data_IF_447075441325
#
_entry.id   IF_447075441325
#
_cell.length_a   1.000
_cell.length_b   1.000
_cell.length_c   1.000
_cell.angle_alpha   90.00
_cell.angle_beta   90.00
_cell.angle_gamma   90.00
#
_symmetry.space_group_name_H-M   'P 1'
#
loop_
_entity.id
_entity.type
_entity.pdbx_description
1 polymer ?
#
# COMPACT_ATOMS: atom_id res chain seq x y z
N UNK A 1 -15.05 -9.65 -0.97
CA UNK A 1 -13.82 -10.33 -1.28
C UNK A 1 -11.94 -10.71 -1.01
N UNK A 2 -11.92 -9.76 -1.11
CA UNK A 2 -10.26 -9.69 0.04
C UNK A 2 -10.17 -10.71 1.20
N UNK A 3 -10.75 -10.97 1.94
CA UNK A 3 -11.23 -11.58 3.17
C UNK A 3 -10.57 -13.45 2.74
N UNK A 4 -11.54 -13.56 1.57
CA UNK A 4 -11.64 -14.93 0.67
C UNK A 4 -10.56 -15.28 0.45
N UNK A 5 -9.84 -14.04 -0.35
CA UNK A 5 -8.37 -14.43 -1.36
C UNK A 5 -7.27 -14.77 -0.19
N UNK A 6 -6.95 -13.84 1.24
CA UNK A 6 -6.43 -13.87 1.99
C UNK A 6 -6.64 -15.35 2.40
N UNK A 7 -7.79 -15.96 3.16
CA UNK A 7 -7.42 -16.84 3.56
C UNK A 7 -6.86 -18.33 2.28
N UNK A 8 -7.66 -18.19 1.52
CA UNK A 8 -7.15 -19.33 0.20
C UNK A 8 -5.35 -19.32 0.13
N UNK A 9 -4.91 -18.37 0.25
CA UNK A 9 -3.42 -17.85 0.01
C UNK A 9 -2.77 -18.55 1.47
N UNK A 10 -3.57 -19.04 2.17
CA UNK A 10 -2.97 -19.01 3.48
C UNK A 10 -2.28 -20.37 3.49
N UNK A 11 -0.91 -20.72 3.67
CA UNK A 11 -0.49 -22.20 4.50
C UNK A 11 -0.88 -22.57 5.25
N UNK A 12 -1.90 -23.92 5.50
CA UNK A 12 -1.84 -24.52 6.28
C UNK A 12 -1.57 -25.95 6.47
N UNK A 13 -1.26 -26.73 7.52
CA UNK A 13 -0.90 -28.12 7.55
C UNK A 13 -1.71 -29.05 6.88
N UNK A 14 -3.07 -29.10 7.11
CA UNK A 14 -3.83 -30.15 6.81
C UNK A 14 -4.92 -29.47 5.55
N UNK A 15 -3.98 -28.33 4.48
CA UNK A 15 -4.51 -28.62 2.97
C UNK A 15 -3.94 -28.49 2.05
N UNK A 16 -4.22 -29.20 1.10
CA UNK A 16 -3.34 -28.91 0.00
C UNK A 16 -2.32 -28.10 -0.39
N UNK A 17 -1.76 -28.22 -0.83
CA UNK A 17 -0.34 -27.74 -1.17
C UNK A 17 -0.79 -27.17 -2.58
N UNK A 18 -1.30 -28.10 -3.44
CA UNK A 18 -1.04 -27.53 -4.67
C UNK A 18 -1.50 -26.52 -5.73
N UNK A 19 -1.99 -25.42 -4.80
CA UNK A 19 -2.11 -24.05 -5.17
C UNK A 19 -0.61 -23.36 -5.18
N UNK A 20 -0.27 -23.14 -3.86
CA UNK A 20 1.05 -22.72 -3.79
C UNK A 20 2.20 -23.42 -4.47
N UNK A 21 2.11 -24.61 -4.39
CA UNK A 21 3.14 -25.41 -5.12
C UNK A 21 3.51 -25.16 -6.87
N UNK A 22 2.02 -24.06 -7.39
CA UNK A 22 2.26 -24.03 -8.90
C UNK A 22 2.85 -23.06 -9.58
N UNK A 23 3.93 -22.67 -8.87
CA UNK A 23 4.92 -21.75 -9.37
C UNK A 23 3.98 -20.41 -10.65
N UNK A 24 4.59 -20.13 -11.75
CA UNK A 24 4.04 -19.14 -12.14
C UNK A 24 2.49 -19.22 -12.62
N UNK A 25 1.65 -20.30 -12.40
CA UNK A 25 0.31 -20.63 -12.53
C UNK A 25 -0.49 -19.94 -10.97
N UNK A 26 0.51 -20.20 -9.87
CA UNK A 26 -0.11 -19.39 -8.72
C UNK A 26 0.53 -18.00 -8.84
N UNK A 27 1.39 -17.54 -9.24
CA UNK A 27 1.80 -16.24 -9.31
C UNK A 27 0.64 -15.86 -10.22
N UNK A 28 -0.17 -16.16 -11.53
CA UNK A 28 -1.23 -15.73 -12.48
C UNK A 28 -2.29 -15.83 -11.66
N UNK A 29 -2.89 -16.84 -10.42
CA UNK A 29 -3.72 -16.49 -9.31
C UNK A 29 -3.44 -15.55 -8.83
N UNK A 30 -2.99 -15.30 -7.95
CA UNK A 30 -2.84 -13.86 -7.18
C UNK A 30 -3.21 -12.61 -7.77
N UNK A 31 -2.34 -12.44 -9.40
CA UNK A 31 -2.51 -11.40 -10.08
C UNK A 31 -4.11 -11.21 -10.32
N UNK A 32 -4.64 -12.26 -10.65
CA UNK A 32 -6.45 -12.52 -10.96
C UNK A 32 -7.37 -11.69 -9.96
N UNK A 33 -6.73 -12.43 -8.34
CA UNK A 33 -7.82 -12.23 -7.51
C UNK A 33 -7.57 -10.81 -7.23
N UNK A 34 -5.92 -9.84 -7.48
CA UNK A 34 -5.42 -8.37 -6.66
C UNK A 34 -6.84 -7.45 -7.95
N UNK A 35 -6.81 -8.32 -9.07
CA UNK A 35 -7.62 -7.68 -10.38
C UNK A 35 -9.26 -7.62 -9.82
N UNK A 36 -9.83 -8.86 -9.85
CA UNK A 36 -11.13 -8.46 -9.33
C UNK A 36 -11.33 -7.96 -7.65
N UNK A 37 -10.53 -7.63 -6.73
CA UNK A 37 -10.36 -6.51 -5.83
C UNK A 37 -10.30 -5.33 -6.11
N UNK A 38 -9.70 -5.04 -7.02
CA UNK A 38 -9.46 -3.63 -7.46
C UNK A 38 -10.58 -3.49 -7.89
N UNK A 39 -10.75 -4.32 -9.12
CA UNK A 39 -12.53 -4.24 -9.89
C UNK A 39 -13.53 -3.51 -9.12
N UNK A 40 -13.77 -4.52 -7.77
CA UNK A 40 -14.63 -4.34 -6.91
C UNK A 40 -14.08 -2.87 -6.13
N UNK A 41 -13.83 -2.35 -5.88
CA UNK A 41 -13.33 -1.54 -5.18
C UNK A 41 -13.65 -0.17 -5.97
N UNK A 42 -13.16 -0.15 -7.33
CA UNK A 42 -13.42 0.52 -8.15
C UNK A 42 -15.11 0.88 -8.65
N UNK A 43 -15.63 -0.43 -8.81
CA UNK A 43 -16.85 -0.51 -9.10
C UNK A 43 -17.46 0.20 -7.37
N UNK A 44 -17.50 0.22 -6.71
CA UNK A 44 -17.94 0.71 -5.09
C UNK A 44 -17.50 2.31 -5.34
N UNK A 45 -16.05 2.79 -6.04
CA UNK A 45 -16.12 4.36 -6.21
C UNK A 45 -16.76 4.61 -6.75
N UNK A 46 -17.54 3.65 -8.02
CA UNK A 46 -18.07 4.47 -9.11
C UNK A 46 -19.25 4.75 -8.57
N UNK A 47 -19.83 3.46 -8.17
CA UNK A 47 -21.31 3.66 -7.16
C UNK A 47 -21.69 4.64 -6.24
N UNK A 48 -20.45 4.97 -5.39
CA UNK A 48 -21.04 6.12 -4.44
C UNK A 48 -20.61 7.18 -4.96
N UNK A 49 -20.38 7.74 -5.61
CA UNK A 49 -19.73 8.84 -5.72
C UNK A 49 -20.83 10.10 -5.15
N UNK A 50 -21.44 9.92 -5.21
CA UNK A 50 -22.32 11.06 -4.52
C UNK A 50 -22.00 11.41 -2.89
N UNK A 51 -21.65 10.26 -2.47
CA UNK A 51 -21.04 10.34 -1.10
C UNK A 51 -19.56 10.90 -1.10
N UNK A 52 -18.92 10.32 -2.24
CA UNK A 52 -17.37 10.55 -2.35
C UNK A 52 -17.56 12.70 -2.90
N UNK A 53 -18.00 12.85 -3.45
CA UNK A 53 -18.11 13.93 -3.85
C UNK A 53 -18.49 14.80 -2.57
N UNK A 54 -19.16 14.97 -1.57
CA UNK A 54 -19.60 15.62 -0.44
C UNK A 54 -18.45 15.96 -0.33
N UNK A 55 -17.56 14.90 0.26
CA UNK A 55 -16.18 15.61 1.06
C UNK A 55 -15.20 16.91 -0.11
N UNK A 56 -15.29 16.62 -1.10
CA UNK A 56 -14.77 17.21 -2.22
C UNK A 56 -15.82 19.08 -2.03
N UNK A 57 -17.10 18.63 -2.14
CA UNK A 57 -17.42 19.99 -1.77
C UNK A 57 -17.33 21.06 -1.12
N UNK A 58 -16.51 20.54 -0.02
CA UNK A 58 -16.23 21.88 1.12
C UNK A 58 -14.85 22.39 0.54
N UNK A 59 -14.17 21.43 -0.34
CA UNK A 59 -12.80 21.97 -0.74
C UNK A 59 -12.97 22.92 -2.41
N UNK A 60 -14.10 22.63 -2.80
CA UNK A 60 -14.82 23.02 -3.86
C UNK A 60 -15.25 24.81 -3.69
N UNK A 61 -16.39 24.61 -2.39
CA UNK A 61 -16.52 25.74 -2.38
C UNK A 61 -15.70 26.94 -1.53
N UNK A 62 -14.55 26.22 -1.39
CA UNK A 62 -13.31 27.06 -1.10
C UNK A 62 -12.36 27.68 -2.24
N UNK A 63 -13.00 26.99 -3.40
CA UNK A 63 -12.38 27.52 -4.67
C UNK A 63 -13.12 28.44 -5.51
N UNK A 64 -15.07 27.83 -5.34
CA UNK A 64 -15.85 29.32 -6.07
C UNK A 64 -15.79 30.69 -4.83
N UNK A 65 -15.55 30.64 -3.47
CA UNK A 65 -15.01 31.42 -2.90
C UNK A 65 -13.63 32.23 -2.93
N UNK A 66 -13.22 31.57 -3.90
CA UNK A 66 -11.84 32.03 -4.52
C UNK A 66 -12.22 33.08 -5.67
N UNK A 67 -13.28 33.04 -6.73
CA UNK A 67 -13.72 33.74 -7.20
C UNK A 67 -13.49 33.03 -9.22
N UNK A 68 -13.16 31.76 -8.86
CA UNK A 68 -13.11 31.22 -10.16
C UNK A 68 -14.51 30.80 -10.52
N UNK A 69 -15.22 31.23 -12.02
CA UNK A 69 -16.59 31.35 -12.06
C UNK A 69 -16.73 30.13 -13.77
N UNK A 70 -15.68 29.72 -13.55
CA UNK A 70 -16.19 28.98 -14.84
C UNK A 70 -16.44 27.22 -14.54
N UNK A 71 -17.59 27.18 -14.67
CA UNK A 71 -18.22 25.95 -14.50
C UNK A 71 -18.09 24.94 -15.66
N UNK A 72 -17.02 25.43 -17.15
CA UNK A 72 -16.97 24.89 -18.07
C UNK A 72 -16.02 23.75 -18.01
N UNK A 73 -14.66 23.62 -17.05
CA UNK A 73 -13.78 22.83 -16.75
C UNK A 73 -13.90 21.67 -15.50
N UNK A 74 -15.34 21.69 -15.37
CA UNK A 74 -15.60 20.33 -14.27
C UNK A 74 -15.78 19.13 -15.11
N UNK A 75 -14.28 18.96 -15.25
CA UNK A 75 -14.39 17.56 -16.12
C UNK A 75 -13.46 16.36 -14.81
N UNK A 76 -14.82 15.69 -14.60
CA UNK A 76 -14.28 14.02 -14.62
C UNK A 76 -15.78 13.49 -13.66
N UNK A 77 -16.29 12.99 -14.20
CA UNK A 77 -18.14 11.99 -14.25
C UNK A 77 -17.15 11.27 -13.06
N UNK A 78 -16.10 10.59 -12.83
CA UNK A 78 -15.92 9.43 -11.19
C UNK A 78 -14.57 10.17 -11.10
N UNK A 79 -14.79 10.61 -10.16
CA UNK A 79 -13.20 11.15 -9.05
C UNK A 79 -13.13 10.18 -8.21
N UNK A 80 -11.24 9.72 -8.38
CA UNK A 80 -10.72 8.98 -7.46
C UNK A 80 -10.44 9.14 -6.22
N UNK A 81 -10.63 9.22 -4.71
CA UNK A 81 -10.74 9.78 -4.02
C UNK A 81 -9.06 9.51 -3.68
N UNK A 82 -8.06 10.34 -2.66
CA UNK A 82 -6.91 9.81 -1.64
C UNK A 82 -6.67 9.00 -1.41
N UNK A 83 -7.60 8.24 -0.66
CA UNK A 83 -7.59 6.79 -0.34
C UNK A 83 -7.61 5.70 -1.16
N UNK A 84 -7.53 6.16 -2.48
CA UNK A 84 -7.49 5.11 -3.67
C UNK A 84 -5.71 4.61 -3.71
N UNK A 85 -5.26 3.81 -2.94
CA UNK A 85 -4.09 3.55 -2.98
C UNK A 85 -3.39 3.17 -4.57
N UNK A 86 -2.29 3.75 -4.30
CA UNK A 86 -1.40 3.44 -5.92
C UNK A 86 -2.12 5.03 -7.08
N UNK A 87 -3.16 5.50 -6.73
CA UNK A 87 -4.00 6.39 -7.55
C UNK A 87 -2.74 7.67 -7.80
N UNK A 88 -2.96 9.36 -8.64
CA UNK A 88 -2.51 9.98 -8.35
C UNK A 88 -2.49 10.99 -7.44
N UNK A 89 -3.51 11.16 -6.75
CA UNK A 89 -4.40 11.95 -5.93
C UNK A 89 -3.58 11.11 -4.64
N UNK A 90 -3.56 9.61 -4.39
CA UNK A 90 -3.08 9.39 -3.50
C UNK A 90 -1.64 9.53 -3.33
N UNK A 91 -0.57 9.69 -4.09
CA UNK A 91 0.84 10.02 -4.33
C UNK A 91 0.73 11.13 -3.99
N UNK A 92 0.03 12.00 -4.64
CA UNK A 92 0.23 13.88 -4.14
C UNK A 92 0.10 14.37 -3.02
N UNK A 93 -1.15 13.60 -2.30
CA UNK A 93 -1.50 13.94 -0.85
C UNK A 93 0.08 13.21 -0.33
N UNK A 94 0.41 12.04 -0.27
CA UNK A 94 1.31 11.67 0.46
C UNK A 94 2.55 12.30 0.18
N UNK A 95 2.94 13.21 -0.70
CA UNK A 95 4.11 13.89 -0.90
C UNK A 95 3.53 15.33 0.07
N UNK A 96 2.68 15.93 -0.40
CA UNK A 96 2.15 17.04 0.20
C UNK A 96 2.56 16.60 2.02
N UNK A 97 1.90 15.34 2.24
CA UNK A 97 2.10 15.43 4.03
C UNK A 97 3.35 15.29 4.16
N UNK A 98 4.27 14.62 3.63
CA UNK A 98 5.89 14.95 3.71
C UNK A 98 6.39 16.05 4.09
N UNK A 99 6.10 16.58 2.94
CA UNK A 99 6.75 18.18 2.77
C UNK A 99 5.51 19.27 4.18
N UNK A 100 4.89 18.89 4.26
CA UNK A 100 4.55 19.60 5.55
C UNK A 100 5.04 19.31 6.83
N UNK A 101 5.65 17.96 6.97
CA UNK A 101 6.27 17.31 8.12
C UNK A 101 7.70 18.24 7.75
N UNK A 102 8.28 18.52 7.26
CA UNK A 102 9.71 18.82 6.61
C UNK A 102 9.79 20.20 7.38
N UNK A 103 8.44 20.61 6.21
CA UNK A 103 8.13 22.35 6.79
C UNK A 103 7.97 22.67 8.49
N UNK A 104 7.09 21.84 9.00
CA UNK A 104 7.15 21.90 10.62
C UNK A 104 8.38 21.69 11.32
N UNK A 105 8.97 20.22 11.00
CA UNK A 105 9.94 19.72 11.84
C UNK A 105 11.43 20.20 11.63
N UNK A 106 11.38 20.31 9.79
CA UNK A 106 13.30 20.79 9.32
C UNK A 106 13.44 19.62 9.00
N UNK A 107 14.58 19.60 8.11
CA UNK A 107 15.20 18.68 7.22
C UNK A 107 15.36 17.09 8.32
N UNK A 108 15.12 16.09 7.51
CA UNK A 108 15.07 15.37 7.91
C UNK A 108 16.54 14.44 8.72
N UNK A 109 16.65 14.21 9.80
CA UNK A 109 17.95 13.25 10.26
C UNK A 109 18.49 12.09 9.73
N UNK A 110 17.29 11.34 9.59
CA UNK A 110 17.64 10.19 9.13
C UNK A 110 17.06 9.75 7.91
N UNK A 111 17.44 9.14 6.79
CA UNK A 111 17.11 8.18 5.90
C UNK A 111 17.56 6.73 5.48
N UNK A 112 16.42 6.12 5.88
CA UNK A 112 16.76 4.28 6.06
C UNK A 112 16.13 3.99 4.79
N UNK A 113 16.91 3.27 3.92
CA UNK A 113 16.37 2.06 2.69
C UNK A 113 16.84 0.55 3.64
N UNK A 114 15.47 0.22 3.24
CA UNK A 114 15.60 -1.35 4.16
C UNK A 114 14.67 -2.24 2.80
N UNK A 115 15.92 -2.84 2.40
CA UNK A 115 15.30 -3.86 0.65
C UNK A 115 15.05 -5.24 1.55
N UNK A 116 14.36 -5.90 0.76
CA UNK A 116 14.19 -7.16 1.12
C UNK A 116 15.07 -8.33 0.25
N UNK A 117 15.49 -9.19 1.08
CA UNK A 117 16.86 -9.85 0.59
C UNK A 117 15.88 -11.51 0.03
N UNK A 118 16.52 -12.06 -0.94
CA UNK A 118 15.53 -13.61 -1.30
C UNK A 118 16.04 -14.48 -0.39
N UNK A 119 17.86 -13.99 0.01
CA UNK A 119 18.82 -14.72 -0.06
C UNK A 119 18.46 -15.01 2.22
N UNK A 120 17.40 -14.63 2.70
CA UNK A 120 17.48 -14.76 4.00
C UNK A 120 17.04 -16.25 4.43
N UNK A 121 17.44 -16.24 5.60
CA UNK A 121 17.54 -18.34 5.86
C UNK A 121 16.30 -17.93 5.92
N UNK A 122 15.44 -16.90 6.69
CA UNK A 122 13.80 -17.71 6.82
C UNK A 122 13.38 -17.62 5.53
N UNK A 123 13.33 -17.14 4.18
CA UNK A 123 12.73 -17.24 3.25
C UNK A 123 13.70 -18.45 2.56
N UNK A 124 14.74 -19.03 2.72
CA UNK A 124 15.49 -20.31 2.17
C UNK A 124 14.79 -21.40 3.13
N UNK A 125 14.70 -21.27 4.22
CA UNK A 125 14.22 -22.47 4.73
C UNK A 125 12.76 -22.46 4.69
N UNK A 126 12.40 -21.61 3.94
CA UNK A 126 10.25 -22.29 3.96
C UNK A 126 10.20 -22.07 2.52
N UNK A 127 11.45 -21.98 1.72
CA UNK A 127 11.27 -22.21 -0.39
C UNK A 127 11.41 -23.93 -0.34
N UNK A 128 11.68 -24.41 0.17
CA UNK A 128 12.33 -25.85 0.03
C UNK A 128 12.76 -26.08 -1.21
N UNK A 129 11.73 -26.39 -2.69
CA UNK A 129 12.36 -26.93 -3.79
C UNK A 129 11.78 -25.76 -4.74
N UNK A 130 10.91 -24.32 -4.28
CA UNK A 130 10.70 -23.84 -4.82
C UNK A 130 11.71 -22.23 -4.97
N UNK A 131 11.72 -21.37 -6.34
CA UNK A 131 12.39 -20.45 -5.82
C UNK A 131 11.54 -19.32 -4.94
N UNK A 132 12.59 -18.38 -4.82
CA UNK A 132 11.86 -16.93 -4.09
C UNK A 132 10.74 -16.33 -5.04
N UNK A 133 11.22 -16.43 -6.63
CA UNK A 133 10.60 -15.51 -7.54
C UNK A 133 8.98 -16.51 -7.66
N UNK A 134 9.15 -18.13 -7.32
CA UNK A 134 7.69 -18.60 -7.52
C UNK A 134 6.66 -18.32 -6.27
N UNK A 135 7.77 -17.10 -4.91
CA UNK A 135 6.54 -17.43 -3.47
C UNK A 135 6.93 -16.03 -3.06
N UNK A 136 6.68 -14.84 -3.77
CA UNK A 136 7.18 -13.95 -3.41
C UNK A 136 6.77 -13.41 -2.50
N UNK A 137 5.13 -14.36 -1.83
CA UNK A 137 4.43 -14.01 -0.42
C UNK A 137 5.29 -14.25 1.09
N UNK A 138 6.21 -15.25 0.50
CA UNK A 138 7.29 -15.48 1.49
C UNK A 138 8.20 -14.38 1.66
N UNK A 139 8.53 -13.96 0.38
CA UNK A 139 9.71 -13.01 0.94
C UNK A 139 8.95 -11.71 1.40
N UNK A 140 8.02 -11.22 1.12
CA UNK A 140 6.93 -9.83 1.69
C UNK A 140 6.46 -10.33 3.05
N UNK A 141 6.56 -11.51 3.77
CA UNK A 141 5.81 -11.97 4.62
C UNK A 141 7.61 -11.67 5.77
N UNK A 142 8.30 -12.31 4.88
CA UNK A 142 9.50 -11.87 6.12
C UNK A 142 10.05 -10.28 6.05
N UNK A 143 10.12 -9.88 5.25
CA UNK A 143 9.91 -8.07 4.69
C UNK A 143 9.27 -7.75 5.75
N UNK A 144 8.18 -8.26 6.18
CA UNK A 144 7.46 -7.31 6.91
C UNK A 144 7.52 -7.38 8.52
N UNK A 145 8.16 -8.60 8.70
CA UNK A 145 8.20 -9.04 9.87
C UNK A 145 9.37 -8.38 10.58
N UNK A 146 10.68 -8.13 10.14
CA UNK A 146 12.10 -7.34 9.78
C UNK A 146 11.48 -6.22 9.62
N UNK A 147 10.95 -5.17 8.86
CA UNK A 147 10.44 -4.29 9.19
C UNK A 147 9.94 -3.41 10.54
N UNK A 148 8.91 -4.80 10.75
CA UNK A 148 7.94 -4.24 12.05
C UNK A 148 9.07 -4.11 13.31
N UNK A 149 10.39 -5.27 13.25
CA UNK A 149 11.25 -5.62 14.47
C UNK A 149 11.88 -4.01 14.00
N UNK A 150 12.67 -3.30 12.94
CA UNK A 150 13.23 -2.35 12.58
C UNK A 150 12.30 -1.14 13.17
N UNK A 151 11.13 -0.96 12.37
CA UNK A 151 10.47 0.09 13.37
C UNK A 151 10.50 0.42 14.87
N UNK A 152 9.94 -1.10 15.42
CA UNK A 152 10.32 -1.08 17.16
C UNK A 152 11.67 -0.74 17.52
N UNK A 153 12.85 -0.91 17.03
CA UNK A 153 14.26 -0.64 17.55
C UNK A 153 14.00 0.88 17.25
N UNK A 154 13.69 1.75 16.35
CA UNK A 154 13.46 3.17 15.95
C UNK A 154 12.64 3.65 16.52
N UNK A 155 11.48 3.29 17.25
CA UNK A 155 10.69 4.33 17.77
C UNK A 155 10.36 3.77 19.24
N UNK A 156 10.56 2.37 19.57
CA UNK A 156 10.28 1.95 20.80
C UNK A 156 11.41 2.38 22.04
N UNK A 157 12.79 1.21 21.21
CA UNK A 157 13.85 1.53 21.77
C UNK A 157 14.49 2.55 21.89
N UNK A 158 14.43 3.53 21.51
CA UNK A 158 15.19 4.97 21.43
C UNK A 158 16.84 4.83 21.11
N UNK A 159 16.81 3.91 20.06
CA UNK A 159 18.47 3.88 19.72
C UNK A 159 18.83 5.03 19.20
N UNK A 160 18.10 6.08 18.56
CA UNK A 160 18.43 7.39 17.98
C UNK A 160 17.76 8.36 18.78
N UNK A 161 17.22 8.08 19.99
CA UNK A 161 16.53 9.09 20.33
C UNK A 161 14.81 9.08 20.61
N UNK A 162 14.08 10.06 20.80
CA UNK A 162 12.48 10.04 20.91
C UNK A 162 12.84 10.40 19.37
N UNK A 163 11.67 9.34 18.29
CA UNK A 163 10.71 9.92 17.27
C UNK A 163 9.61 10.96 17.35
N UNK A 164 9.88 12.13 16.55
CA UNK A 164 9.16 13.38 16.26
C UNK A 164 8.09 13.47 15.00
N UNK A 165 8.58 12.84 14.38
CA UNK A 165 7.70 12.78 12.84
C UNK A 165 8.96 11.94 12.17
N UNK A 166 7.92 10.77 11.31
CA UNK A 166 8.58 9.48 10.40
C UNK A 166 7.52 9.98 9.30
N UNK A 167 8.24 9.32 8.37
CA UNK A 167 7.61 9.15 7.04
C UNK A 167 8.18 8.11 6.66
N UNK A 168 7.37 6.75 6.15
CA UNK A 168 7.38 5.25 5.85
C UNK A 168 6.46 5.27 4.45
N UNK A 169 7.48 4.54 3.76
CA UNK A 169 6.57 4.03 2.14
C UNK A 169 7.47 2.96 1.59
N UNK A 170 6.31 1.55 1.79
CA UNK A 170 6.88 0.98 1.16
C UNK A 170 6.92 0.27 -0.68
N UNK A 171 7.50 -0.27 -1.49
CA UNK A 171 7.48 -0.16 -2.55
C UNK A 171 8.06 -1.44 -2.84
N UNK A 172 7.58 -2.08 -4.05
CA UNK A 172 7.17 -3.30 -4.44
C UNK A 172 8.21 -3.16 -6.04
N UNK A 173 9.17 -3.89 -6.35
CA UNK A 173 10.35 -3.66 -7.71
C UNK A 173 9.76 -4.97 -8.29
#
# INVERSE_FOLDING_TARGET
MREYYAYRLQQRENEGKCLLQGGRLFLQFIVDCYCAIEAERLNFIRNNQASLRRDLYNNICDAILKGDSSGASVGKRILLPSSFTGGPRYMQQNFQDAMAICRWYGNPHLFITFTANPKWPEVESMLKEQKAEDRPDITSRVFKLKLKQLMKVLKEDHYFGTDIADVCTIEFQ
#
